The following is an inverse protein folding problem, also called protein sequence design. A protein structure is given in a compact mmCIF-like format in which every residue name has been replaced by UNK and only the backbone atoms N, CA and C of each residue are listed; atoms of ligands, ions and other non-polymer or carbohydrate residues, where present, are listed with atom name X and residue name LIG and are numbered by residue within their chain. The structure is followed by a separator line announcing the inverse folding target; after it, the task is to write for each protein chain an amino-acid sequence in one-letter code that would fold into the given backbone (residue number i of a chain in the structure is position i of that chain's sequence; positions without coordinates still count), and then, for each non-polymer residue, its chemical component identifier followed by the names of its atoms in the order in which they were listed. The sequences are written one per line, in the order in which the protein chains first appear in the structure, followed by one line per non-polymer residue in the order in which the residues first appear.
data_IF_446912253102
#
_entry.id   IF_446912253102
#
_cell.length_a   1.000
_cell.length_b   1.000
_cell.length_c   1.000
_cell.angle_alpha   90.00
_cell.angle_beta   90.00
_cell.angle_gamma   90.00
#
_symmetry.space_group_name_H-M   'P 1'
#
loop_
_entity.id
_entity.type
_entity.pdbx_description
1 polymer ?
#
# COMPACT_ATOMS: atom_id res chain seq x y z
N UNK A 1 -1.67 -57.10 6.26
CA UNK A 1 -1.33 -57.14 7.43
C UNK A 1 -0.88 -55.73 8.06
N UNK A 2 -1.78 -55.36 8.71
CA UNK A 2 -1.99 -54.53 10.35
C UNK A 2 0.10 -54.82 10.91
N UNK A 3 -0.20 -53.66 10.80
CA UNK A 3 0.71 -53.55 12.61
C UNK A 3 0.73 -52.28 13.32
N UNK A 4 -0.56 -51.92 13.89
CA UNK A 4 -0.38 -50.62 15.43
C UNK A 4 0.54 -51.34 16.44
N UNK A 5 0.91 -49.63 16.94
CA UNK A 5 1.32 -50.11 17.85
C UNK A 5 1.67 -48.23 18.58
N UNK A 6 0.70 -47.71 18.92
CA UNK A 6 0.67 -47.42 20.20
C UNK A 6 1.54 -46.40 21.30
N UNK A 7 0.65 -45.13 21.23
CA UNK A 7 0.76 -44.08 22.57
C UNK A 7 1.70 -44.71 23.88
N UNK A 8 2.40 -43.79 24.07
CA UNK A 8 2.14 -43.23 25.73
C UNK A 8 2.02 -42.08 26.50
N UNK A 9 1.28 -42.04 27.27
CA UNK A 9 0.57 -40.84 28.10
C UNK A 9 1.92 -41.13 28.67
N UNK A 10 2.01 -39.67 29.77
CA UNK A 10 2.38 -39.47 30.92
C UNK A 10 3.32 -37.77 30.84
N UNK A 11 2.54 -36.84 31.66
CA UNK A 11 2.39 -36.86 32.99
C UNK A 11 2.97 -35.33 33.68
N UNK A 12 1.55 -35.19 34.66
CA UNK A 12 1.92 -34.15 35.97
C UNK A 12 2.26 -33.15 35.97
N UNK A 13 1.48 -32.03 36.01
CA UNK A 13 1.11 -31.22 36.72
C UNK A 13 2.28 -30.71 38.25
N UNK A 14 2.75 -29.29 38.23
CA UNK A 14 2.98 -28.50 38.90
C UNK A 14 2.41 -27.11 39.36
N UNK A 15 1.03 -26.91 40.44
CA UNK A 15 0.93 -26.11 40.93
C UNK A 15 2.23 -25.45 41.60
N UNK A 16 2.34 -24.11 41.83
CA UNK A 16 2.91 -23.36 42.56
C UNK A 16 2.33 -22.24 43.04
N UNK A 17 1.53 -21.72 43.71
CA UNK A 17 0.73 -20.77 44.02
C UNK A 17 1.81 -20.20 45.37
N UNK A 18 2.41 -18.83 45.19
CA UNK A 18 2.71 -17.77 46.15
C UNK A 18 2.44 -16.59 46.05
N UNK A 19 1.40 -16.50 46.95
CA UNK A 19 1.23 -14.63 47.07
C UNK A 19 1.73 -14.58 48.47
N UNK A 20 2.96 -13.59 48.72
CA UNK A 20 2.99 -13.28 49.96
C UNK A 20 2.19 -11.40 50.19
N UNK A 21 1.38 -11.60 50.75
CA UNK A 21 1.15 -10.48 51.75
C UNK A 21 1.81 -8.85 51.79
N UNK A 22 0.82 -8.18 52.27
CA UNK A 22 1.35 -6.93 52.81
C UNK A 22 1.76 -6.41 54.07
N UNK A 23 2.42 -5.59 54.35
CA UNK A 23 2.57 -4.77 55.32
C UNK A 23 2.43 -3.59 55.28
N UNK A 24 0.72 -3.07 56.23
CA UNK A 24 0.35 -1.93 57.07
C UNK A 24 1.32 -1.03 57.35
N UNK A 25 2.13 0.05 57.06
CA UNK A 25 2.35 1.16 57.95
C UNK A 25 1.90 2.61 58.00
N UNK A 26 1.30 2.48 59.16
CA UNK A 26 0.82 3.71 59.53
C UNK A 26 0.96 4.78 58.81
N UNK A 27 0.27 6.08 59.26
CA UNK A 27 0.13 7.44 59.62
C UNK A 27 1.23 8.48 58.69
N UNK A 28 1.23 10.01 58.37
CA UNK A 28 0.74 11.08 58.67
C UNK A 28 -0.13 11.97 57.37
N UNK A 29 -0.51 12.31 58.22
CA UNK A 29 -1.81 13.43 57.44
C UNK A 29 -0.62 14.75 57.41
N UNK A 30 -0.48 15.25 55.65
CA UNK A 30 -0.79 17.04 55.77
C UNK A 30 -1.33 17.05 54.46
N UNK A 31 -2.33 17.58 55.17
CA UNK A 31 -3.31 18.59 54.39
C UNK A 31 -2.38 19.71 53.26
N UNK A 32 -2.52 19.41 52.05
CA UNK A 32 -1.95 20.53 51.13
C UNK A 32 -2.93 20.33 49.75
N UNK A 33 -4.54 21.08 50.17
CA UNK A 33 -4.83 21.58 48.49
C UNK A 33 -4.47 22.36 48.32
N UNK A 34 -3.31 21.74 46.86
CA UNK A 34 -3.09 22.36 45.55
C UNK A 34 -4.06 22.04 44.64
N UNK A 35 -5.35 22.59 44.26
CA UNK A 35 -6.13 22.85 43.24
C UNK A 35 -5.24 22.99 42.24
N UNK A 36 -5.31 22.19 41.49
CA UNK A 36 -4.63 21.54 40.14
C UNK A 36 -5.74 22.01 38.84
N UNK A 37 -5.49 23.51 39.21
CA UNK A 37 -6.34 24.00 38.12
C UNK A 37 -5.94 23.19 36.74
N UNK A 38 -6.86 22.25 36.15
CA UNK A 38 -6.54 21.32 34.56
C UNK A 38 -7.30 22.93 33.68
N UNK A 39 -5.76 23.92 33.30
CA UNK A 39 -6.20 24.87 32.62
C UNK A 39 -6.63 23.62 31.23
N UNK A 40 -7.48 23.59 31.08
CA UNK A 40 -8.31 23.44 29.63
C UNK A 40 -7.49 24.76 28.67
N UNK A 41 -6.47 23.96 27.91
CA UNK A 41 -6.04 25.31 27.03
C UNK A 41 -7.19 25.22 25.67
N UNK A 42 -8.13 26.16 26.38
CA UNK A 42 -9.21 26.60 25.42
C UNK A 42 -8.56 26.92 24.05
N UNK A 43 -8.45 25.68 22.76
CA UNK A 43 -8.33 25.77 21.45
C UNK A 43 -8.58 26.89 20.93
N UNK A 44 -8.04 28.10 20.70
CA UNK A 44 -8.68 29.30 19.65
C UNK A 44 -8.86 28.63 18.49
N UNK A 45 -9.89 28.90 17.88
CA UNK A 45 -10.15 28.85 16.11
C UNK A 45 -8.67 29.20 15.29
N UNK A 46 -8.59 30.14 15.91
CA UNK A 46 -7.07 30.39 15.60
C UNK A 46 -5.79 29.54 15.03
N UNK A 47 -5.52 28.47 16.12
CA UNK A 47 -4.87 27.46 16.43
C UNK A 47 -5.26 26.12 15.58
N UNK A 48 -6.25 25.87 14.51
CA UNK A 48 -6.99 24.80 14.02
C UNK A 48 -6.57 25.51 12.69
N UNK A 49 -6.60 26.84 11.97
CA UNK A 49 -6.43 26.92 10.38
C UNK A 49 -5.11 26.75 10.10
N UNK A 50 -3.69 26.44 10.96
CA UNK A 50 -2.38 25.64 10.41
C UNK A 50 -2.41 24.42 10.35
N UNK A 51 -3.05 23.22 10.71
CA UNK A 51 -3.16 21.91 10.91
C UNK A 51 -4.25 21.91 9.37
N UNK A 52 -5.24 22.29 9.33
CA UNK A 52 -6.17 22.26 7.84
C UNK A 52 -5.33 22.98 6.93
N UNK A 53 -4.45 23.76 7.19
CA UNK A 53 -3.90 23.93 5.77
C UNK A 53 -2.76 22.94 5.45
N UNK A 54 -1.87 22.79 6.45
CA UNK A 54 -1.31 21.59 6.56
C UNK A 54 -1.73 20.04 5.77
N UNK A 55 -3.11 19.87 6.54
CA UNK A 55 -3.38 18.72 5.52
C UNK A 55 -3.94 18.81 4.20
N UNK A 56 -4.84 19.74 4.00
CA UNK A 56 -5.09 20.08 2.46
C UNK A 56 -3.85 20.03 1.44
N UNK A 57 -2.82 20.70 1.86
CA UNK A 57 -1.58 20.20 1.71
C UNK A 57 -1.23 19.18 1.53
N UNK A 58 -0.99 18.28 2.48
CA UNK A 58 -0.86 16.96 1.64
C UNK A 58 -1.62 16.62 0.75
N UNK A 59 -3.12 16.41 0.88
CA UNK A 59 -4.32 15.94 0.19
C UNK A 59 -3.50 16.57 -1.03
N UNK A 60 -3.31 17.44 -1.23
CA UNK A 60 -3.32 17.97 -2.84
C UNK A 60 -2.08 17.09 -3.63
N UNK A 61 -0.84 17.33 -2.28
CA UNK A 61 0.06 16.83 -3.24
C UNK A 61 0.21 15.00 -3.53
N UNK A 62 -0.69 14.39 -2.69
CA UNK A 62 -1.33 13.02 -3.36
C UNK A 62 -2.18 13.05 -3.90
N UNK A 63 -2.91 13.95 -4.45
CA UNK A 63 -3.80 13.80 -5.72
C UNK A 63 -2.68 14.18 -7.04
N UNK A 64 -1.60 15.46 -6.60
CA UNK A 64 -0.73 15.28 -7.73
C UNK A 64 -0.36 13.88 -8.05
N UNK A 65 0.36 13.64 -6.94
CA UNK A 65 1.52 12.27 -7.09
C UNK A 65 0.10 10.57 -7.70
N UNK A 66 -0.79 10.83 -7.44
CA UNK A 66 -2.24 10.19 -8.42
C UNK A 66 -1.84 10.09 -9.66
N UNK A 67 -2.34 11.34 -9.92
CA UNK A 67 -2.62 11.91 -11.39
C UNK A 67 -1.25 11.55 -12.10
N UNK A 68 0.12 11.80 -11.06
CA UNK A 68 1.00 11.36 -11.96
C UNK A 68 1.67 10.22 -12.52
N UNK A 69 1.00 9.20 -11.40
CA UNK A 69 1.08 7.91 -11.45
C UNK A 69 0.53 7.19 -12.45
N UNK A 70 -0.52 7.78 -12.93
CA UNK A 70 -1.95 7.68 -13.67
C UNK A 70 -1.30 8.26 -15.38
N UNK A 71 -0.39 8.59 -15.52
CA UNK A 71 0.22 9.38 -16.31
C UNK A 71 1.31 8.78 -16.91
N UNK A 72 1.83 8.05 -15.69
CA UNK A 72 3.44 7.29 -16.26
C UNK A 72 2.80 5.61 -16.66
N UNK A 73 1.36 5.34 -16.19
CA UNK A 73 0.60 3.74 -16.12
C UNK A 73 0.38 3.81 -17.50
N UNK A 74 -0.56 5.24 -18.19
CA UNK A 74 -0.71 5.07 -19.46
C UNK A 74 0.38 5.37 -20.37
N UNK A 75 1.14 5.36 -20.22
CA UNK A 75 2.77 5.33 -21.19
C UNK A 75 3.44 3.96 -21.10
N UNK A 76 2.92 2.84 -20.21
CA UNK A 76 3.88 1.93 -19.59
C UNK A 76 4.82 1.57 -18.73
N UNK A 77 5.51 3.00 -18.41
CA UNK A 77 6.28 3.54 -17.04
C UNK A 77 5.79 2.99 -16.13
N UNK A 78 5.61 1.66 -15.96
CA UNK A 78 4.83 0.71 -14.52
C UNK A 78 5.96 1.52 -13.64
N UNK A 79 7.24 1.52 -13.35
CA UNK A 79 7.69 1.51 -12.43
C UNK A 79 8.00 3.16 -11.53
N UNK A 80 8.08 4.01 -13.01
CA UNK A 80 7.43 5.52 -11.82
C UNK A 80 5.81 5.67 -11.98
N UNK A 81 5.07 4.73 -12.49
CA UNK A 81 3.57 5.13 -11.86
C UNK A 81 3.71 4.32 -10.53
N UNK A 82 4.58 3.21 -9.97
CA UNK A 82 4.81 2.67 -8.67
C UNK A 82 5.07 3.84 -7.27
N UNK A 83 6.39 4.30 -7.98
CA UNK A 83 7.03 5.35 -7.08
C UNK A 83 6.21 6.44 -6.32
N UNK A 84 5.05 6.75 -8.03
CA UNK A 84 3.77 8.21 -7.96
C UNK A 84 3.40 7.87 -6.76
N UNK A 85 2.57 6.37 -7.26
CA UNK A 85 1.59 5.86 -6.23
C UNK A 85 1.85 5.30 -4.99
N UNK A 86 3.32 5.30 -4.70
CA UNK A 86 3.74 4.97 -3.08
C UNK A 86 3.06 6.17 -2.43
N UNK A 87 3.64 7.45 -2.97
CA UNK A 87 4.19 8.84 -2.56
C UNK A 87 2.15 9.21 -2.25
N UNK A 88 1.77 8.71 -3.71
CA UNK A 88 0.24 9.56 -3.19
C UNK A 88 -0.52 8.85 -2.00
N UNK A 89 -0.26 7.28 -2.13
CA UNK A 89 -0.71 6.87 -0.77
C UNK A 89 -0.33 7.01 0.72
N UNK A 90 1.29 6.98 0.64
CA UNK A 90 1.83 7.52 1.76
C UNK A 90 0.78 9.23 2.34
N UNK A 91 0.03 9.47 1.41
CA UNK A 91 -0.62 10.94 1.92
C UNK A 91 -2.33 10.66 1.32
N UNK A 92 -2.46 10.29 0.97
CA UNK A 92 -4.11 9.74 0.81
C UNK A 92 -4.52 8.99 1.61
N UNK A 93 -3.74 7.88 1.84
CA UNK A 93 -4.37 6.64 2.41
C UNK A 93 -6.01 5.74 1.84
N UNK A 94 -5.94 6.32 0.67
CA UNK A 94 -7.23 6.35 0.21
C UNK A 94 -7.57 4.83 -0.59
N UNK A 95 -8.85 3.77 -0.42
CA UNK A 95 -8.60 2.85 -1.24
C UNK A 95 -8.06 2.99 -3.01
N UNK A 96 -8.62 4.03 -3.21
CA UNK A 96 -8.10 4.34 -4.56
C UNK A 96 -6.65 4.19 -4.82
N UNK A 97 -6.23 4.72 -4.18
CA UNK A 97 -4.87 4.92 -3.79
C UNK A 97 -3.54 3.58 -4.02
N UNK A 98 -4.55 2.44 -3.10
CA UNK A 98 -4.37 1.05 -2.96
C UNK A 98 -4.45 0.42 -3.88
N UNK A 99 -5.41 0.38 -4.26
CA UNK A 99 -5.91 -0.29 -6.08
C UNK A 99 -4.72 0.45 -6.90
N UNK A 100 -4.28 1.50 -7.70
CA UNK A 100 -3.37 2.01 -8.52
C UNK A 100 -2.71 1.48 -7.93
N UNK A 101 -1.84 1.18 -7.13
CA UNK A 101 -0.33 1.22 -6.75
C UNK A 101 -0.60 -0.26 -6.80
N UNK A 102 -1.67 -1.05 -6.70
CA UNK A 102 -1.40 -2.67 -6.72
C UNK A 102 -1.85 -3.26 -8.06
N UNK A 103 -2.44 -2.30 -8.93
CA UNK A 103 -2.77 -2.23 -10.56
C UNK A 103 -1.38 -2.02 -10.98
N UNK A 104 -0.70 -1.19 -10.72
CA UNK A 104 0.66 -1.00 -11.54
C UNK A 104 2.01 -1.89 -10.78
N UNK A 105 1.53 -2.80 -10.15
CA UNK A 105 2.51 -3.66 -9.29
C UNK A 105 2.26 -5.15 -10.02
N UNK A 106 1.35 -4.86 -10.54
CA UNK A 106 0.53 -6.34 -10.96
C UNK A 106 1.16 -6.33 -12.34
N UNK A 107 0.95 -5.35 -13.14
CA UNK A 107 1.46 -5.19 -14.20
C UNK A 107 3.25 -5.40 -14.45
N UNK A 108 3.96 -4.53 -13.55
CA UNK A 108 5.12 -4.94 -13.59
C UNK A 108 6.06 -6.13 -13.01
N UNK A 109 5.39 -6.80 -11.87
CA UNK A 109 6.16 -7.68 -11.36
C UNK A 109 5.61 -9.19 -11.01
N UNK A 110 3.93 -8.97 -11.78
CA UNK A 110 2.99 -9.81 -11.59
C UNK A 110 1.94 -10.26 -10.05
N UNK A 111 1.84 -11.41 -10.23
CA UNK A 111 0.92 -12.32 -9.05
C UNK A 111 1.27 -12.13 -8.16
N UNK A 112 2.55 -12.83 -7.95
CA UNK A 112 3.36 -12.49 -6.60
C UNK A 112 3.18 -11.58 -6.02
N UNK A 113 4.10 -10.38 -6.11
CA UNK A 113 4.30 -9.55 -6.19
C UNK A 113 3.23 -8.45 -6.02
N UNK A 114 1.77 -8.31 -6.17
CA UNK A 114 0.67 -8.07 -5.96
C UNK A 114 0.39 -8.28 -4.75
N UNK A 115 0.29 -9.77 -4.14
CA UNK A 115 -0.25 -10.41 -3.17
C UNK A 115 0.93 -9.92 -1.94
N UNK A 116 2.20 -10.11 -2.08
CA UNK A 116 2.83 -9.44 -0.92
C UNK A 116 3.06 -7.68 -1.03
N UNK A 117 2.58 -7.04 -1.79
CA UNK A 117 2.26 -5.81 -1.46
C UNK A 117 0.92 -5.12 -1.26
N UNK A 118 -0.27 -6.15 -1.28
CA UNK A 118 -1.50 -6.43 -0.43
C UNK A 118 -1.52 -6.55 0.88
N UNK A 119 -0.28 -7.12 1.17
CA UNK A 119 0.31 -7.90 2.33
C UNK A 119 1.08 -6.80 3.49
N UNK A 120 1.71 -5.87 2.45
CA UNK A 120 2.25 -4.96 3.17
C UNK A 120 1.17 -3.61 3.47
N UNK A 121 0.32 -3.57 2.77
CA UNK A 121 -0.55 -2.43 2.65
C UNK A 121 -1.73 -3.01 3.59
N UNK A 122 -1.78 -3.97 4.59
CA UNK A 122 -2.62 -4.35 5.49
C UNK A 122 -4.03 -4.49 4.70
N UNK A 123 -4.31 -4.91 2.88
CA UNK A 123 -5.58 -5.04 2.96
C UNK A 123 -5.70 -6.58 3.27
N UNK A 124 -7.05 -6.61 4.11
CA UNK A 124 -7.61 -8.09 4.13
C UNK A 124 -8.00 -9.18 2.84
N UNK A 125 -7.98 -9.50 3.44
CA UNK A 125 -8.08 -11.76 2.04
C UNK A 125 -9.24 -10.90 1.40
N UNK A 126 -10.71 -10.76 1.78
CA UNK A 126 -11.47 -10.30 1.13
C UNK A 126 -11.46 -8.98 0.03
N UNK A 127 -11.29 -8.19 0.43
CA UNK A 127 -10.84 -7.04 -0.18
C UNK A 127 -9.80 -6.72 -1.13
N UNK A 128 -8.71 -8.23 -0.80
CA UNK A 128 -7.61 -8.51 -1.43
C UNK A 128 -7.89 -8.86 -3.11
N UNK A 129 -8.88 -10.01 -2.85
CA UNK A 129 -9.43 -10.29 -3.87
C UNK A 129 -10.32 -9.92 -4.90
N UNK A 130 -11.12 -9.16 -4.82
CA UNK A 130 -12.30 -7.94 -5.34
C UNK A 130 -11.09 -7.07 -5.75
N UNK A 131 -10.15 -6.54 -5.36
CA UNK A 131 -9.02 -5.85 -5.88
C UNK A 131 -8.55 -6.33 -7.13
N UNK A 132 -8.23 -8.11 -6.94
CA UNK A 132 -7.36 -8.75 -7.66
C UNK A 132 -8.08 -9.03 -8.78
N UNK A 133 -9.74 -9.22 -8.77
CA UNK A 133 -10.21 -9.44 -10.14
C UNK A 133 -10.71 -8.41 -10.79
N UNK A 134 -10.96 -6.50 -10.24
CA UNK A 134 -10.71 -5.92 -11.32
C UNK A 134 -9.57 -5.25 -11.89
N UNK A 135 -8.00 -5.60 -10.93
CA UNK A 135 -7.10 -5.84 -11.71
C UNK A 135 -6.79 -6.23 -12.99
N UNK A 136 -7.31 -7.57 -12.89
CA UNK A 136 -6.98 -8.76 -14.00
C UNK A 136 -7.90 -8.36 -14.85
N UNK A 137 -9.08 -7.82 -15.25
CA UNK A 137 -9.75 -7.76 -15.88
C UNK A 137 -9.67 -6.34 -16.48
N UNK A 138 -8.91 -5.53 -15.87
CA UNK A 138 -8.40 -4.11 -16.53
C UNK A 138 -6.86 -4.53 -17.36
N UNK A 139 -6.25 -5.64 -16.99
CA UNK A 139 -5.48 -6.37 -17.88
C UNK A 139 -5.72 -6.70 -18.92
N UNK A 140 -6.61 -7.44 -18.81
CA UNK A 140 -7.10 -7.92 -20.15
C UNK A 140 -7.28 -7.23 -20.75
N UNK A 141 -7.88 -6.69 -20.26
CA UNK A 141 -8.80 -5.27 -21.37
C UNK A 141 -7.87 -4.49 -22.19
N UNK A 142 -6.82 -4.05 -21.54
CA UNK A 142 -5.45 -3.37 -22.10
C UNK A 142 -4.82 -4.23 -23.01
N UNK A 143 -4.46 -5.63 -22.85
CA UNK A 143 -3.71 -6.24 -23.74
C UNK A 143 -4.59 -7.02 -24.41
N UNK A 144 -5.97 -6.56 -24.50
CA UNK A 144 -7.00 -6.23 -26.00
C UNK A 144 -6.46 -5.68 -26.81
N UNK A 145 -5.54 -4.29 -26.47
CA UNK A 145 -5.42 -3.25 -27.20
C UNK A 145 -3.96 -3.51 -28.48
N UNK A 146 -3.24 -2.77 -29.16
CA UNK A 146 -2.34 -2.83 -29.65
C UNK A 146 -0.97 -3.05 -28.82
N UNK A 147 -1.87 -1.54 -28.89
CA UNK A 147 -0.15 -0.99 -27.39
C UNK A 147 0.18 -2.31 -26.72
N UNK A 148 -1.16 -2.34 -25.75
CA UNK A 148 -0.97 -3.31 -24.88
C UNK A 148 -0.26 -4.75 -25.22
N UNK A 149 -0.46 -5.19 -26.20
CA UNK A 149 0.20 -6.65 -26.69
C UNK A 149 1.45 -6.44 -26.94
N UNK A 150 2.00 -5.01 -27.49
CA UNK A 150 3.38 -4.93 -27.53
C UNK A 150 3.84 -4.64 -26.42
N UNK A 151 3.45 -4.00 -25.17
CA UNK A 151 3.96 -4.29 -24.00
C UNK A 151 4.24 -5.07 -23.58
N UNK A 152 2.93 -6.17 -23.75
CA UNK A 152 2.82 -7.88 -22.56
C UNK A 152 4.49 -8.32 -23.69
N UNK A 153 4.99 -7.88 -24.98
CA UNK A 153 5.91 -9.22 -25.59
C UNK A 153 7.21 -8.12 -25.14
N UNK A 154 7.55 -6.90 -24.72
CA UNK A 154 8.29 -6.57 -24.30
C UNK A 154 8.58 -6.83 -22.21
N UNK A 155 7.54 -6.73 -21.83
CA UNK A 155 7.71 -7.96 -20.60
C UNK A 155 7.95 -9.13 -20.80
N UNK A 156 8.18 -9.72 -21.40
CA UNK A 156 8.47 -11.24 -21.98
C UNK A 156 9.81 -11.34 -22.03
N UNK A 157 10.29 -10.43 -23.50
CA UNK A 157 11.72 -9.65 -23.32
C UNK A 157 12.66 -9.46 -22.29
N UNK A 158 12.15 -8.67 -21.55
CA UNK A 158 12.75 -8.56 -19.84
C UNK A 158 12.92 -9.36 -18.86
N UNK A 159 11.70 -10.27 -19.31
CA UNK A 159 12.04 -12.03 -18.36
C UNK A 159 12.97 -12.72 -18.78
N UNK A 160 13.09 -12.86 -20.13
CA UNK A 160 14.27 -13.66 -20.60
C UNK A 160 15.38 -12.99 -20.61
N UNK A 161 16.07 -12.02 -19.77
CA UNK A 161 17.15 -10.97 -19.79
C UNK A 161 17.83 -10.66 -21.02
N UNK A 162 16.48 -9.65 -21.94
CA UNK A 162 16.66 -9.50 -23.20
C UNK A 162 16.67 -7.98 -22.71
N UNK A 163 17.65 -7.08 -21.67
CA UNK A 163 17.34 -5.43 -21.54
C UNK A 163 17.54 -4.91 -22.27
N UNK A 164 18.25 -4.96 -23.26
CA UNK A 164 18.95 -4.41 -24.53
C UNK A 164 17.36 -4.62 -26.08
N UNK A 165 16.55 -5.42 -25.95
CA UNK A 165 15.76 -5.56 -26.67
C UNK A 165 14.64 -4.76 -25.69
N UNK A 166 14.02 -5.04 -24.56
CA UNK A 166 13.22 -4.57 -24.09
C UNK A 166 13.23 -2.53 -23.82
N UNK A 167 14.40 -2.50 -23.53
CA UNK A 167 14.86 -0.79 -23.51
C UNK A 167 14.61 -0.20 -25.04
N UNK A 168 14.88 -0.56 -26.41
CA UNK A 168 14.69 -0.03 -27.46
C UNK A 168 13.36 -0.40 -27.57
N UNK A 169 12.36 -1.42 -27.40
CA UNK A 169 11.18 -1.38 -27.76
C UNK A 169 10.17 -0.54 -27.10
N UNK A 170 10.57 -0.01 -25.89
CA UNK A 170 9.65 0.55 -25.05
C UNK A 170 10.27 2.24 -25.14
N UNK A 171 11.10 2.74 -25.92
CA UNK A 171 11.54 3.71 -26.44
C UNK A 171 10.99 3.98 -27.83
N UNK A 172 10.39 3.02 -28.45
CA UNK A 172 9.68 2.86 -29.85
C UNK A 172 8.09 2.97 -29.28
N UNK A 173 7.74 2.35 -28.57
CA UNK A 173 6.13 2.85 -28.37
C UNK A 173 5.67 3.37 -27.16
N UNK A 174 7.10 4.36 -26.28
CA UNK A 174 6.58 5.61 -25.93
C UNK A 174 6.82 6.92 -26.96
N UNK A 175 7.35 6.20 -28.13
CA UNK A 175 7.60 7.23 -29.43
C UNK A 175 6.09 7.26 -30.05
N UNK A 176 5.57 6.15 -30.35
CA UNK A 176 3.99 5.99 -30.56
C UNK A 176 2.93 6.62 -30.22
N UNK A 177 2.95 6.21 -28.75
CA UNK A 177 2.13 6.81 -27.84
C UNK A 177 2.17 8.54 -27.99
N UNK A 178 3.55 9.10 -27.95
CA UNK A 178 3.47 10.43 -27.73
C UNK A 178 3.12 11.07 -29.31
N UNK A 179 3.48 10.53 -30.41
CA UNK A 179 3.12 10.96 -31.90
C UNK A 179 1.04 11.01 -31.87
N UNK A 180 0.77 10.11 -31.57
CA UNK A 180 -0.59 9.66 -31.46
C UNK A 180 -1.24 10.44 -30.43
N UNK A 181 -0.64 11.39 -29.28
CA UNK A 181 -0.98 12.10 -28.39
C UNK A 181 -1.05 13.42 -28.82
N UNK A 182 0.05 14.02 -29.75
CA UNK A 182 -0.05 14.89 -30.22
C UNK A 182 -0.82 15.23 -31.61
N UNK A 183 -1.13 14.20 -32.79
CA UNK A 183 -2.11 14.02 -33.47
C UNK A 183 -3.51 14.12 -32.95
N UNK A 184 -3.99 13.74 -31.81
CA UNK A 184 -4.96 13.76 -31.14
C UNK A 184 -5.52 15.20 -30.78
N UNK A 185 -4.50 15.73 -29.84
CA UNK A 185 -4.16 17.21 -29.26
C UNK A 185 -4.57 18.12 -30.39
N UNK A 186 -3.68 17.81 -31.47
CA UNK A 186 -3.78 19.51 -32.57
C UNK A 186 -2.33 19.84 -32.09
N UNK A 187 -1.19 19.34 -31.97
CA UNK A 187 -0.44 20.37 -30.73
C UNK A 187 1.02 19.83 -31.94
#
# INVERSE_FOLDING_TARGET
TIDMMEDPQGGAEEETDRTPENPETDAAETDSSSSREEKQEEVTPDQELPRQEILLGKQFIGEIYHNMGCAYARLFQMEEAIRCFEIAYGKLHTMGAVKSLLYAVYMEHGVDAFVEKAKQLEVDEERQEEIYVEVEEAVEDLYDTPEGQEYKKLLEEKQQGREEDYQQGMEHLLEQLTAEYHKSTGY
#
